data_IF_820296208006
#
_entry.id   IF_820296208006
#
_cell.length_a   1.000
_cell.length_b   1.000
_cell.length_c   1.000
_cell.angle_alpha   90.00
_cell.angle_beta   90.00
_cell.angle_gamma   90.00
#
_symmetry.space_group_name_H-M   'P 1'
#
loop_
_entity.id
_entity.type
_entity.pdbx_description
1 polymer ?
#
# COMPACT_ATOMS: atom_id res chain seq x y z
N UNK A 1 -21.29 -55.26 44.58
CA UNK A 1 -21.71 -53.82 44.83
C UNK A 1 -20.86 -53.03 43.57
N UNK A 2 -21.75 -52.70 42.74
CA UNK A 2 -21.53 -51.96 41.70
C UNK A 2 -20.65 -51.50 41.36
N UNK A 3 -19.96 -51.46 39.91
CA UNK A 3 -19.36 -50.70 39.26
C UNK A 3 -20.30 -51.10 37.48
N UNK A 4 -21.44 -50.18 37.84
CA UNK A 4 -21.87 -49.75 35.89
C UNK A 4 -21.06 -48.74 35.61
N UNK A 5 -20.14 -48.71 34.92
CA UNK A 5 -19.70 -47.80 34.61
C UNK A 5 -19.73 -48.48 32.65
N UNK A 6 -21.14 -49.13 32.36
CA UNK A 6 -21.21 -49.37 30.50
C UNK A 6 -21.11 -48.26 30.13
N UNK A 7 -20.33 -48.35 29.04
CA UNK A 7 -20.60 -48.41 27.49
C UNK A 7 -21.79 -47.06 27.11
N UNK A 8 -22.26 -46.27 27.69
CA UNK A 8 -23.52 -45.56 27.10
C UNK A 8 -22.59 -44.17 27.04
N UNK A 9 -22.04 -43.94 28.08
CA UNK A 9 -21.46 -42.30 27.88
C UNK A 9 -20.53 -42.31 26.92
N UNK A 10 -19.62 -43.02 26.20
CA UNK A 10 -18.73 -43.06 24.96
C UNK A 10 -19.31 -42.64 23.63
N UNK A 11 -20.68 -43.05 24.13
CA UNK A 11 -21.80 -42.99 22.27
C UNK A 11 -22.11 -41.63 22.73
N UNK A 12 -22.52 -40.84 23.71
CA UNK A 12 -23.25 -39.31 23.94
C UNK A 12 -22.50 -38.19 22.89
N UNK A 13 -20.73 -39.32 22.72
CA UNK A 13 -19.70 -37.40 22.42
C UNK A 13 -20.13 -37.21 21.19
N UNK A 14 -21.07 -37.90 20.65
CA UNK A 14 -21.24 -37.91 18.74
C UNK A 14 -22.47 -36.86 18.31
N UNK A 15 -22.87 -36.55 19.61
CA UNK A 15 -24.14 -35.42 19.52
C UNK A 15 -24.27 -34.08 20.09
N UNK A 16 -23.76 -33.47 19.31
CA UNK A 16 -23.46 -31.83 19.18
C UNK A 16 -24.04 -31.18 18.01
N UNK A 17 -25.23 -30.64 17.79
CA UNK A 17 -25.05 -29.49 16.51
C UNK A 17 -24.67 -28.84 16.98
N UNK A 18 -24.65 -27.14 16.08
CA UNK A 18 -24.89 -26.17 16.27
C UNK A 18 -25.80 -24.96 16.93
N UNK A 19 -25.51 -23.62 17.86
CA UNK A 19 -26.07 -22.54 17.32
C UNK A 19 -25.14 -21.37 17.15
N UNK A 20 -24.79 -20.80 16.29
CA UNK A 20 -24.43 -19.01 15.58
C UNK A 20 -25.42 -18.22 16.23
N UNK A 21 -25.17 -16.82 16.84
CA UNK A 21 -25.97 -15.53 16.45
C UNK A 21 -24.58 -14.15 17.41
N UNK A 22 -24.25 -13.69 16.75
CA UNK A 22 -24.57 -12.27 15.90
C UNK A 22 -25.26 -11.24 16.76
N UNK A 23 -24.52 -10.21 17.04
CA UNK A 23 -24.80 -9.18 16.78
C UNK A 23 -24.31 -8.06 18.16
N UNK A 24 -23.83 -6.87 17.69
CA UNK A 24 -24.10 -5.27 18.03
C UNK A 24 -22.89 -4.60 18.45
N UNK A 25 -22.30 -3.76 17.60
CA UNK A 25 -21.67 -2.43 17.88
C UNK A 25 -21.70 -1.58 17.00
N UNK A 26 -22.67 -0.61 16.69
CA UNK A 26 -22.90 0.82 17.33
C UNK A 26 -21.37 1.97 16.15
N UNK A 27 -21.75 2.48 15.43
CA UNK A 27 -21.52 4.31 15.45
C UNK A 27 -22.23 4.21 13.77
N UNK A 28 -22.51 5.71 14.10
CA UNK A 28 -22.43 7.17 14.29
C UNK A 28 -21.18 7.46 13.48
N UNK A 29 -20.90 8.61 12.88
CA UNK A 29 -21.58 9.78 12.86
C UNK A 29 -21.02 10.85 12.24
N UNK A 30 -21.23 11.74 11.04
CA UNK A 30 -20.75 12.94 10.42
C UNK A 30 -19.31 13.53 11.21
N UNK A 31 -18.36 14.01 10.08
CA UNK A 31 -17.03 14.90 10.38
C UNK A 31 -16.84 15.27 8.93
N UNK A 32 -17.68 16.70 8.37
CA UNK A 32 -16.70 17.23 7.48
C UNK A 32 -15.57 17.64 8.07
N UNK A 33 -14.67 17.38 6.72
CA UNK A 33 -13.42 17.99 7.05
C UNK A 33 -12.77 17.64 5.66
N UNK A 34 -12.34 18.93 5.00
CA UNK A 34 -11.86 19.59 3.73
C UNK A 34 -10.34 18.56 3.79
N UNK A 35 -10.62 17.84 2.98
CA UNK A 35 -9.09 16.95 3.01
C UNK A 35 -7.88 17.85 2.16
N UNK A 36 -6.54 17.77 2.45
CA UNK A 36 -5.69 18.55 1.97
C UNK A 36 -5.28 17.85 0.79
N UNK A 37 -5.94 16.81 0.05
CA UNK A 37 -6.25 16.90 -1.56
C UNK A 37 -6.65 17.82 -2.74
N UNK A 38 -7.25 18.55 -2.05
CA UNK A 38 -7.77 19.33 -2.54
C UNK A 38 -6.74 20.64 -3.54
N UNK A 39 -5.94 21.33 -2.31
CA UNK A 39 -4.62 22.12 -2.41
C UNK A 39 -3.44 21.51 -3.18
N UNK A 40 -3.67 19.74 -2.94
CA UNK A 40 -2.37 19.19 -4.07
C UNK A 40 -2.88 19.16 -5.35
N UNK A 41 -4.08 18.71 -5.36
CA UNK A 41 -4.76 18.56 -6.70
C UNK A 41 -4.75 19.87 -7.44
N UNK A 42 -4.32 21.06 -7.04
CA UNK A 42 -5.15 22.60 -7.29
C UNK A 42 -3.65 22.32 -8.21
N UNK A 43 -2.18 22.39 -7.14
CA UNK A 43 -0.78 22.59 -7.76
C UNK A 43 -0.56 21.53 -8.67
N UNK A 44 -0.94 20.44 -8.70
CA UNK A 44 -0.99 19.04 -10.05
C UNK A 44 -1.64 19.21 -11.37
N UNK A 45 -2.91 20.13 -11.01
CA UNK A 45 -3.63 20.98 -12.15
C UNK A 45 -2.76 22.01 -12.97
N UNK A 46 -1.70 22.68 -12.20
CA UNK A 46 -1.25 23.48 -12.68
C UNK A 46 0.19 23.14 -13.49
N UNK A 47 0.53 22.06 -13.43
CA UNK A 47 1.45 21.79 -14.01
C UNK A 47 1.02 21.66 -15.28
N UNK A 48 0.31 20.59 -15.31
CA UNK A 48 -0.50 20.03 -16.60
C UNK A 48 -0.73 20.55 -18.10
N UNK A 49 -0.49 21.92 -18.39
CA UNK A 49 -0.60 22.72 -19.63
C UNK A 49 0.59 23.18 -20.37
N UNK A 50 1.42 22.58 -20.74
CA UNK A 50 2.02 22.76 -21.82
C UNK A 50 3.81 21.77 -21.75
N UNK A 51 4.00 21.00 -23.21
CA UNK A 51 5.02 20.23 -23.22
C UNK A 51 6.31 21.17 -23.28
N UNK A 52 6.70 21.69 -22.03
CA UNK A 52 8.52 22.52 -21.91
C UNK A 52 9.71 21.14 -22.23
N UNK A 53 10.38 21.87 -23.15
CA UNK A 53 11.33 21.45 -23.51
C UNK A 53 11.80 20.67 -22.53
N UNK A 54 12.63 19.12 -22.45
CA UNK A 54 13.30 18.73 -21.85
C UNK A 54 14.44 19.59 -21.17
N UNK A 55 14.33 20.22 -20.12
CA UNK A 55 15.36 21.43 -19.88
C UNK A 55 16.82 20.60 -19.36
N UNK A 56 16.91 19.38 -18.91
CA UNK A 56 17.61 18.47 -18.38
C UNK A 56 18.69 17.35 -19.09
N UNK A 57 19.77 18.01 -19.42
CA UNK A 57 21.24 17.56 -19.89
C UNK A 57 21.29 16.17 -19.52
N UNK A 58 21.19 15.74 -18.14
CA UNK A 58 21.44 14.52 -17.37
C UNK A 58 20.13 14.11 -16.43
N UNK A 59 19.88 13.05 -15.90
CA UNK A 59 18.70 12.87 -14.70
C UNK A 59 18.84 13.33 -13.73
N UNK A 60 18.25 14.45 -13.39
CA UNK A 60 17.99 14.96 -12.07
C UNK A 60 18.04 14.56 -11.12
N UNK A 61 18.50 14.63 -9.93
CA UNK A 61 18.48 13.96 -8.65
C UNK A 61 16.79 13.99 -7.76
N UNK A 62 17.15 12.90 -7.66
CA UNK A 62 15.77 12.29 -6.72
C UNK A 62 15.00 13.23 -5.73
N UNK A 63 14.08 14.31 -4.95
CA UNK A 63 14.40 14.38 -3.92
C UNK A 63 14.10 13.72 -2.81
N UNK A 64 15.16 13.35 -1.50
CA UNK A 64 14.85 12.78 -0.63
C UNK A 64 14.34 13.19 0.34
N UNK A 65 13.04 13.17 1.06
CA UNK A 65 12.41 13.15 2.50
C UNK A 65 11.81 14.71 2.39
N UNK A 66 11.37 15.34 0.66
CA UNK A 66 10.91 16.34 0.61
C UNK A 66 11.94 17.93 0.26
N UNK A 67 13.36 17.46 0.43
CA UNK A 67 14.38 18.05 0.26
C UNK A 67 14.54 18.57 -1.40
N UNK A 68 15.21 19.77 -1.71
CA UNK A 68 15.76 19.57 -2.89
C UNK A 68 17.10 20.12 -3.05
N UNK A 69 18.13 19.63 -3.52
CA UNK A 69 19.40 19.84 -3.93
C UNK A 69 19.47 20.84 -4.87
N UNK A 70 19.55 22.06 -5.00
CA UNK A 70 19.36 23.33 -5.99
C UNK A 70 20.32 22.87 -6.85
N UNK A 71 21.82 22.71 -6.07
CA UNK A 71 23.08 22.91 -6.97
C UNK A 71 22.94 21.44 -8.14
N UNK A 72 22.63 20.27 -7.76
CA UNK A 72 22.33 19.12 -8.40
C UNK A 72 21.30 19.50 -9.63
N UNK A 73 20.09 20.54 -9.51
CA UNK A 73 19.25 20.31 -10.14
C UNK A 73 19.92 21.25 -11.10
N UNK A 74 20.19 22.29 -11.45
CA UNK A 74 20.83 23.14 -11.88
C UNK A 74 22.13 22.60 -12.90
N UNK A 75 23.00 21.69 -12.03
CA UNK A 75 24.32 20.96 -12.76
C UNK A 75 23.34 20.19 -14.10
N UNK A 76 22.22 19.15 -13.59
CA UNK A 76 21.33 18.15 -14.27
C UNK A 76 20.81 19.28 -15.34
N UNK A 77 20.73 20.16 -15.44
CA UNK A 77 20.43 21.79 -16.28
C UNK A 77 21.32 21.98 -17.38
N UNK A 78 22.49 21.68 -16.59
CA UNK A 78 23.85 22.03 -17.47
C UNK A 78 24.18 23.70 -17.25
N UNK A 79 23.74 23.94 -15.96
CA UNK A 79 24.14 25.25 -15.50
C UNK A 79 25.12 25.57 -14.69
N UNK A 80 26.54 26.17 -15.08
CA UNK A 80 27.44 25.97 -14.32
C UNK A 80 27.72 26.66 -13.17
N UNK A 81 28.94 26.32 -12.02
CA UNK A 81 29.19 27.19 -11.39
C UNK A 81 29.05 28.34 -11.14
N UNK A 82 29.76 29.28 -12.44
CA UNK A 82 30.39 30.57 -12.41
C UNK A 82 28.80 31.26 -12.95
N UNK A 83 27.76 30.52 -13.60
CA UNK A 83 26.57 31.00 -14.32
C UNK A 83 25.37 31.25 -12.37
N UNK A 84 25.16 30.55 -11.88
CA UNK A 84 24.97 30.87 -10.82
C UNK A 84 25.34 31.87 -9.69
N UNK A 85 26.75 31.26 -9.40
CA UNK A 85 27.57 32.70 -8.40
C UNK A 85 27.37 34.00 -9.38
N UNK A 86 26.87 34.31 -10.62
CA UNK A 86 26.89 35.70 -11.06
C UNK A 86 25.30 36.10 -10.53
N UNK A 87 24.23 35.00 -10.69
CA UNK A 87 22.88 34.81 -9.97
C UNK A 87 22.86 35.57 -8.83
N UNK A 88 23.43 34.51 -8.04
CA UNK A 88 23.88 34.91 -6.66
C UNK A 88 24.29 36.28 -6.21
N UNK A 89 25.42 36.78 -6.79
CA UNK A 89 25.96 38.21 -6.73
C UNK A 89 24.79 39.47 -6.78
N UNK A 90 24.04 39.07 -7.88
CA UNK A 90 22.93 39.60 -8.30
C UNK A 90 22.02 39.71 -7.28
N UNK A 91 21.58 38.62 -6.70
CA UNK A 91 20.35 38.26 -5.63
C UNK A 91 21.11 39.47 -4.74
N UNK A 92 22.38 38.94 -3.79
CA UNK A 92 23.15 39.71 -2.84
C UNK A 92 22.57 41.03 -2.85
N UNK A 93 23.53 41.38 -3.84
CA UNK A 93 23.87 43.02 -4.37
C UNK A 93 21.79 43.36 -3.93
N UNK A 94 20.86 42.74 -4.58
CA UNK A 94 19.53 43.61 -4.63
C UNK A 94 19.02 43.12 -3.53
N UNK A 95 19.47 42.52 -2.52
CA UNK A 95 18.77 42.27 -1.24
C UNK A 95 19.41 43.43 0.11
N UNK A 96 20.77 43.84 -0.63
CA UNK A 96 21.42 44.57 -0.08
C UNK A 96 20.87 46.36 -0.31
N UNK A 97 20.35 46.85 -1.05
CA UNK A 97 19.76 47.26 -1.26
C UNK A 97 18.44 47.82 -0.28
N UNK A 98 18.16 49.25 0.51
CA UNK A 98 16.88 49.82 1.11
C UNK A 98 15.91 49.08 0.50
N UNK A 99 14.77 48.70 1.31
CA UNK A 99 13.20 48.14 0.74
C UNK A 99 12.57 49.49 0.32
N UNK A 100 12.89 50.45 0.54
CA UNK A 100 12.33 52.05 0.60
C UNK A 100 12.48 52.33 -0.61
N UNK A 101 13.83 52.26 -1.16
CA UNK A 101 14.70 52.71 -2.64
C UNK A 101 13.60 52.29 -3.49
N UNK A 102 13.32 53.67 -4.27
CA UNK A 102 12.52 53.77 -5.56
C UNK A 102 13.25 52.43 -6.60
N UNK A 103 12.40 51.83 -6.98
CA UNK A 103 12.88 50.29 -8.20
C UNK A 103 13.78 51.15 -9.85
N UNK A 104 13.10 52.29 -10.47
CA UNK A 104 14.38 52.79 -11.05
C UNK A 104 15.68 53.24 -10.43
N UNK A 105 15.74 53.40 -9.27
CA UNK A 105 17.13 53.94 -8.84
C UNK A 105 17.88 52.79 -8.29
N UNK A 106 17.25 51.58 -8.02
CA UNK A 106 17.73 50.00 -7.26
C UNK A 106 18.39 49.46 -8.80
N UNK A 107 17.43 49.77 -9.74
CA UNK A 107 17.92 48.85 -11.38
C UNK A 107 19.36 50.16 -11.80
N UNK A 108 19.57 51.30 -11.86
CA UNK A 108 20.87 51.78 -11.69
C UNK A 108 21.58 51.82 -11.23
N UNK A 109 21.66 51.41 -9.74
CA UNK A 109 22.36 51.10 -8.56
C UNK A 109 23.37 49.88 -8.85
N UNK A 110 21.98 48.46 -9.44
CA UNK A 110 22.87 47.58 -9.49
C UNK A 110 23.35 47.47 -10.99
N UNK A 111 22.61 48.20 -11.73
CA UNK A 111 23.71 48.07 -13.20
C UNK A 111 25.05 48.79 -13.10
N UNK A 112 24.86 49.68 -12.75
CA UNK A 112 26.06 50.48 -12.20
C UNK A 112 27.48 49.49 -11.33
N UNK A 113 27.00 49.13 -10.69
CA UNK A 113 27.65 48.06 -10.01
C UNK A 113 28.22 46.61 -10.78
N UNK A 114 26.87 46.07 -11.01
CA UNK A 114 27.66 45.29 -12.05
C UNK A 114 28.47 45.47 -13.07
N UNK A 115 27.70 46.50 -13.50
CA UNK A 115 29.14 47.02 -14.91
C UNK A 115 30.66 47.36 -14.28
N UNK A 116 30.82 47.85 -12.82
CA UNK A 116 31.98 48.06 -12.79
C UNK A 116 32.82 47.00 -11.78
N UNK A 117 32.13 45.68 -11.36
CA UNK A 117 32.72 44.15 -11.27
C UNK A 117 33.03 43.32 -12.58
N UNK A 118 32.46 43.97 -13.40
CA UNK A 118 32.62 43.37 -15.14
C UNK A 118 31.63 42.40 -15.58
N UNK A 119 30.42 42.11 -14.41
CA UNK A 119 30.10 41.36 -14.88
C UNK A 119 28.65 41.45 -15.77
N UNK A 120 28.55 40.85 -16.98
CA UNK A 120 27.54 41.17 -18.10
C UNK A 120 26.42 41.11 -17.79
N UNK A 121 25.10 41.81 -17.77
CA UNK A 121 24.10 42.05 -17.51
C UNK A 121 23.27 40.45 -18.34
N UNK A 122 23.35 40.46 -19.56
CA UNK A 122 22.96 39.94 -20.12
C UNK A 122 23.00 38.24 -20.02
N UNK A 123 24.68 37.73 -19.39
CA UNK A 123 24.54 36.24 -18.71
C UNK A 123 24.11 36.55 -17.64
N UNK A 124 23.42 37.53 -16.64
CA UNK A 124 22.71 37.12 -15.43
C UNK A 124 21.80 37.14 -15.71
N UNK A 125 20.89 37.62 -16.86
CA UNK A 125 19.57 37.26 -17.35
C UNK A 125 19.60 36.20 -18.34
N UNK A 126 20.05 35.51 -18.48
CA UNK A 126 20.20 34.30 -19.32
C UNK A 126 20.43 33.15 -17.84
N UNK A 127 21.25 33.56 -17.52
CA UNK A 127 21.36 32.20 -16.03
C UNK A 127 20.21 32.03 -15.25
N UNK A 128 19.42 33.50 -14.70
CA UNK A 128 18.42 33.51 -14.15
C UNK A 128 17.12 33.14 -14.51
N UNK A 129 16.85 33.14 -15.99
CA UNK A 129 15.91 32.37 -16.42
C UNK A 129 15.86 30.91 -16.76
N UNK A 130 17.53 30.50 -17.12
CA UNK A 130 17.90 29.23 -17.54
C UNK A 130 17.33 28.34 -15.63
N UNK A 131 17.53 28.85 -15.06
CA UNK A 131 17.66 28.25 -13.45
C UNK A 131 15.86 28.54 -13.13
N UNK A 132 15.51 29.43 -13.56
CA UNK A 132 14.10 29.14 -13.25
C UNK A 132 13.43 28.05 -14.00
N UNK A 133 13.72 27.66 -15.40
CA UNK A 133 13.26 26.90 -16.49
C UNK A 133 13.82 25.55 -15.60
N UNK A 134 15.22 25.32 -14.87
CA UNK A 134 15.48 23.88 -14.64
C UNK A 134 14.21 23.99 -13.46
N UNK A 135 13.94 24.55 -12.41
CA UNK A 135 13.59 24.61 -11.31
C UNK A 135 11.75 24.14 -11.61
N UNK A 136 11.43 24.88 -12.81
CA UNK A 136 9.74 24.66 -13.48
C UNK A 136 10.44 22.98 -14.25
N UNK A 137 11.10 22.82 -14.53
CA UNK A 137 11.31 21.36 -15.26
C UNK A 137 11.28 20.46 -14.05
N UNK A 138 11.88 20.50 -13.08
CA UNK A 138 12.52 19.70 -11.96
C UNK A 138 10.73 19.09 -11.17
N UNK A 139 9.68 20.41 -11.00
CA UNK A 139 8.53 19.96 -10.48
C UNK A 139 7.36 19.31 -11.47
N UNK A 140 7.81 19.67 -12.87
CA UNK A 140 6.74 18.74 -13.37
C UNK A 140 7.11 16.98 -13.46
N UNK A 141 8.35 17.26 -14.03
CA UNK A 141 8.96 15.83 -13.66
C UNK A 141 9.09 15.03 -12.42
N UNK A 142 9.07 15.85 -11.55
CA UNK A 142 8.96 15.13 -10.31
C UNK A 142 7.21 14.90 -10.33
N UNK A 143 6.10 15.58 -10.52
CA UNK A 143 5.04 15.70 -10.41
C UNK A 143 4.50 14.19 -11.65
N UNK A 144 5.45 14.29 -12.47
CA UNK A 144 4.68 12.97 -13.56
C UNK A 144 5.57 11.87 -13.14
N UNK A 145 6.72 11.64 -12.17
CA UNK A 145 6.97 10.32 -12.13
C UNK A 145 6.13 9.92 -10.95
N UNK A 146 5.74 10.96 -10.41
CA UNK A 146 4.79 10.33 -8.79
C UNK A 146 3.52 10.13 -9.18
N UNK A 147 2.96 11.01 -10.55
CA UNK A 147 1.84 9.83 -10.95
C UNK A 147 1.85 9.02 -11.87
N UNK A 148 2.74 8.69 -12.18
CA UNK A 148 3.01 7.45 -12.69
C UNK A 148 3.43 6.32 -12.11
N UNK A 149 4.02 6.74 -10.71
CA UNK A 149 4.26 5.71 -9.70
C UNK A 149 2.81 5.14 -9.12
N UNK A 150 2.06 6.33 -9.08
CA UNK A 150 0.67 6.10 -8.33
C UNK A 150 -0.19 5.11 -8.95
N UNK A 151 -0.18 5.74 -10.54
CA UNK A 151 -0.60 4.48 -11.54
C UNK A 151 -0.22 3.18 -11.30
N UNK A 152 0.73 3.03 -11.65
CA UNK A 152 1.30 1.62 -11.87
C UNK A 152 0.91 1.31 -10.19
N UNK A 153 1.06 1.65 -8.62
CA UNK A 153 1.24 1.22 -7.88
C UNK A 153 -0.24 0.50 -7.26
N UNK A 154 -1.76 1.51 -8.28
CA UNK A 154 -2.73 1.16 -7.97
C UNK A 154 -3.28 0.15 -8.81
N UNK A 155 -2.86 0.17 -10.43
CA UNK A 155 -3.02 -1.25 -11.08
C UNK A 155 -2.24 -2.35 -10.10
N UNK A 156 -1.04 -2.19 -9.63
CA UNK A 156 -0.80 -3.63 -8.87
C UNK A 156 -1.72 -4.14 -7.33
N UNK A 157 -2.03 -2.91 -6.80
CA UNK A 157 -3.34 -3.69 -6.18
C UNK A 157 -3.94 -4.23 -6.26
N UNK A 158 -4.81 -3.62 -7.49
CA UNK A 158 -6.01 -4.17 -7.89
C UNK A 158 -5.92 -5.60 -8.57
N UNK A 159 -4.54 -6.06 -9.25
CA UNK A 159 -4.03 -7.42 -9.11
C UNK A 159 -4.40 -8.38 -8.02
N UNK A 160 -3.29 -7.72 -7.12
CA UNK A 160 -3.26 -8.40 -5.70
C UNK A 160 -4.49 -8.71 -5.18
N UNK A 161 -5.79 -7.65 -4.94
CA UNK A 161 -7.12 -8.06 -4.86
C UNK A 161 -7.99 -8.88 -5.54
N UNK A 162 -7.48 -9.24 -6.65
CA UNK A 162 -8.00 -9.74 -7.40
C UNK A 162 -7.37 -11.65 -6.97
N UNK A 163 -5.91 -11.50 -7.17
CA UNK A 163 -5.90 -13.04 -6.74
C UNK A 163 -6.31 -13.14 -5.40
N UNK A 164 -5.78 -12.34 -4.04
CA UNK A 164 -6.77 -12.51 -2.77
C UNK A 164 -8.06 -13.27 -2.90
N UNK A 165 -8.79 -12.84 -4.11
CA UNK A 165 -10.22 -13.09 -4.31
C UNK A 165 -9.95 -14.71 -4.35
N UNK A 166 -9.68 -14.75 -5.41
CA UNK A 166 -9.20 -16.07 -5.87
C UNK A 166 -8.87 -17.17 -5.08
N UNK A 167 -7.66 -16.31 -4.44
CA UNK A 167 -7.35 -18.05 -3.72
C UNK A 167 -8.58 -17.97 -2.01
N UNK A 168 -9.05 -16.68 -1.81
CA UNK A 168 -10.30 -16.99 -1.12
C UNK A 168 -11.55 -17.77 -1.84
N UNK A 169 -12.10 -17.96 -2.47
CA UNK A 169 -12.87 -18.66 -2.93
C UNK A 169 -12.30 -20.26 -3.52
N UNK A 170 -11.31 -20.11 -3.67
CA UNK A 170 -10.67 -21.11 -3.38
C UNK A 170 -10.18 -21.89 -2.23
N UNK A 171 -10.29 -21.26 -0.95
CA UNK A 171 -10.52 -22.02 0.08
C UNK A 171 -12.07 -22.34 0.37
N UNK A 172 -12.95 -21.54 0.39
CA UNK A 172 -14.25 -21.72 0.97
C UNK A 172 -14.86 -23.13 0.20
N UNK A 173 -14.32 -23.37 -1.16
CA UNK A 173 -14.97 -24.11 -2.02
C UNK A 173 -14.19 -25.66 -1.54
N UNK A 174 -12.99 -25.86 -0.81
CA UNK A 174 -12.31 -26.68 -0.05
C UNK A 174 -13.18 -26.74 1.26
N UNK A 175 -14.11 -25.98 1.81
CA UNK A 175 -14.22 -26.09 3.22
C UNK A 175 -15.66 -26.63 3.03
N UNK A 176 -16.69 -26.01 2.16
CA UNK A 176 -17.20 -26.42 1.48
C UNK A 176 -17.43 -28.36 0.63
N UNK A 177 -16.61 -28.52 0.02
CA UNK A 177 -16.29 -30.01 -0.14
C UNK A 177 -16.18 -30.81 0.85
N UNK A 178 -15.28 -30.14 1.98
CA UNK A 178 -14.50 -31.29 3.00
C UNK A 178 -16.21 -31.80 4.10
N UNK A 179 -17.01 -30.67 3.95
CA UNK A 179 -18.37 -30.44 4.45
C UNK A 179 -19.32 -31.43 4.30
N UNK A 180 -19.24 -31.13 2.87
CA UNK A 180 -19.84 -32.64 1.89
C UNK A 180 -19.41 -33.69 2.16
N UNK A 181 -18.40 -34.15 2.21
CA UNK A 181 -17.98 -35.28 1.99
C UNK A 181 -18.01 -36.24 3.56
N UNK A 182 -17.59 -34.45 4.48
CA UNK A 182 -18.40 -35.52 6.22
C UNK A 182 -19.59 -35.80 6.63
N UNK A 183 -20.56 -34.92 6.09
CA UNK A 183 -22.06 -35.29 6.02
C UNK A 183 -22.52 -36.62 4.88
N UNK A 184 -22.16 -37.22 4.21
CA UNK A 184 -22.06 -38.08 3.28
C UNK A 184 -21.36 -39.40 3.98
N UNK A 185 -20.09 -38.89 4.25
CA UNK A 185 -19.50 -40.45 5.34
C UNK A 185 -20.40 -40.86 6.60
N UNK A 186 -20.84 -39.53 7.30
CA UNK A 186 -21.51 -39.74 8.66
C UNK A 186 -23.00 -39.67 8.16
N UNK A 187 -23.75 -39.71 7.04
CA UNK A 187 -24.66 -40.45 7.00
C UNK A 187 -25.07 -42.34 6.75
N UNK A 188 -23.75 -42.24 5.84
CA UNK A 188 -23.10 -43.64 5.43
C UNK A 188 -23.00 -44.83 6.97
N UNK A 189 -22.27 -43.96 7.94
CA UNK A 189 -22.19 -44.40 8.97
C UNK A 189 -23.65 -44.82 10.09
N UNK A 190 -24.34 -44.10 10.04
CA UNK A 190 -25.43 -43.59 10.21
C UNK A 190 -26.37 -45.10 10.15
N UNK A 191 -26.26 -45.20 8.79
CA UNK A 191 -26.96 -46.54 8.36
C UNK A 191 -26.21 -47.45 8.42
N UNK A 192 -25.02 -47.80 8.17
CA UNK A 192 -24.53 -49.31 8.87
C UNK A 192 -24.40 -49.27 10.18
N UNK A 193 -24.70 -48.37 11.06
CA UNK A 193 -24.98 -48.54 12.44
C UNK A 193 -25.77 -49.28 13.08
N UNK A 194 -27.39 -48.66 11.88
CA UNK A 194 -29.01 -49.44 12.23
C UNK A 194 -28.04 -50.96 11.98
N UNK A 195 -27.56 -51.73 10.99
CA UNK A 195 -27.48 -52.87 11.11
C UNK A 195 -27.30 -53.15 11.63
N UNK A 196 -25.60 -53.01 12.24
CA UNK A 196 -24.96 -53.35 13.59
C UNK A 196 -25.66 -53.72 14.91
N UNK A 197 -26.78 -52.14 14.90
CA UNK A 197 -27.41 -52.41 16.08
C UNK A 197 -28.49 -53.29 16.21
N UNK A 198 -29.03 -53.96 15.14
CA UNK A 198 -30.15 -54.89 14.68
C UNK A 198 -29.33 -56.04 15.71
N UNK A 199 -27.80 -56.24 15.23
CA UNK A 199 -27.15 -57.95 15.67
C UNK A 199 -26.83 -57.52 16.74
N UNK A 200 -27.01 -56.55 17.64
CA UNK A 200 -26.62 -56.20 19.05
C UNK A 200 -25.12 -56.14 19.28
N UNK A 201 -25.09 -55.19 20.43
CA UNK A 201 -23.30 -54.65 20.70
C UNK A 201 -22.69 -56.44 21.22
N UNK A 202 -22.94 -57.64 21.86
CA UNK A 202 -21.97 -58.01 21.83
C UNK A 202 -21.48 -58.92 21.10
N UNK A 203 -22.65 -59.07 19.94
CA UNK A 203 -22.15 -60.09 19.13
C UNK A 203 -20.51 -58.96 18.05
N UNK A 204 -20.85 -57.65 17.30
CA UNK A 204 -20.39 -56.74 17.23
C UNK A 204 -18.79 -56.76 17.99
N UNK A 205 -18.98 -56.83 18.91
CA UNK A 205 -17.66 -56.76 19.89
C UNK A 205 -16.76 -57.68 19.70
N UNK A 206 -17.17 -59.15 19.89
CA UNK A 206 -16.53 -60.32 19.47
C UNK A 206 -16.11 -60.45 17.94
N UNK A 207 -16.30 -59.75 17.15
CA UNK A 207 -16.53 -59.74 15.76
C UNK A 207 -15.18 -58.82 15.87
N UNK A 208 -14.97 -57.46 16.41
CA UNK A 208 -14.13 -56.30 16.26
C UNK A 208 -12.85 -56.78 17.00
N UNK A 209 -13.16 -58.10 17.70
CA UNK A 209 -11.56 -58.31 18.78
C UNK A 209 -11.18 -59.38 17.59
N UNK A 210 -11.66 -60.51 17.07
CA UNK A 210 -11.11 -61.80 16.55
C UNK A 210 -11.23 -61.70 15.35
N UNK A 211 -11.47 -60.14 14.90
CA UNK A 211 -11.23 -59.89 13.23
C UNK A 211 -9.65 -58.94 13.01
N UNK A 212 -9.35 -59.44 12.13
CA UNK A 212 -7.54 -58.71 11.58
C UNK A 212 -7.66 -57.70 11.39
N UNK A 213 -8.49 -57.41 10.45
CA UNK A 213 -9.33 -56.11 9.48
C UNK A 213 -9.57 -54.90 10.56
N UNK A 214 -10.04 -55.13 11.89
CA UNK A 214 -10.61 -54.01 12.31
C UNK A 214 -9.71 -53.66 13.58
N UNK A 215 -9.50 -52.32 13.42
CA UNK A 215 -8.74 -51.30 14.24
C UNK A 215 -9.68 -51.49 15.97
N UNK A 216 -9.05 -51.59 17.16
CA UNK A 216 -9.81 -51.22 18.09
C UNK A 216 -9.55 -49.93 18.61
N UNK A 217 -10.79 -48.94 18.84
CA UNK A 217 -10.69 -47.61 18.77
C UNK A 217 -9.69 -47.26 20.41
N UNK A 218 -8.99 -46.10 19.63
CA UNK A 218 -8.16 -46.00 20.42
C UNK A 218 -8.80 -45.22 22.18
N UNK A 219 -8.57 -45.68 23.31
CA UNK A 219 -8.80 -45.77 24.39
C UNK A 219 -8.92 -43.91 24.71
N UNK A 220 -10.05 -43.73 25.68
CA UNK A 220 -10.77 -42.03 25.67
C UNK A 220 -9.24 -41.87 26.57
N UNK A 221 -8.63 -40.88 26.34
CA UNK A 221 -7.38 -40.38 26.99
C UNK A 221 -6.15 -40.08 26.54
N UNK A 222 -5.92 -40.83 25.06
CA UNK A 222 -4.32 -40.97 24.80
C UNK A 222 -4.07 -40.06 23.20
N UNK A 223 -4.83 -38.76 23.73
CA UNK A 223 -4.22 -37.58 22.46
C UNK A 223 -4.32 -36.53 23.30
N UNK A 224 -2.91 -35.79 23.83
CA UNK A 224 -2.66 -35.21 23.77
C UNK A 224 -2.32 -33.79 22.84
#
# INVERSE_FOLDING_TARGET
MTDKKSWGSTVLGWFIVQDEEQAGASAAGAGDGGSPEADAAVIAAAAAESPVPDVFQTAPPTPVGGRVEFDAVFEAAGIDAGERERVDKAQQLLSSLPAETPVPVKKQIVEASLKAFGVPIDNIIEAGVAEIQALEGYIRKNAADTQALLEESTRRIAQLEEEARKVRAGMEGRIQQQQGIAASCNGRKLDVQKVLEFFGQEAVARVVHASPRLQEPPAPGAGA
#
